data_IF_928294855668
#
_entry.id   IF_928294855668
#
_cell.length_a   1.000
_cell.length_b   1.000
_cell.length_c   1.000
_cell.angle_alpha   90.00
_cell.angle_beta   90.00
_cell.angle_gamma   90.00
#
_symmetry.space_group_name_H-M   'P 1'
#
loop_
_entity.id
_entity.type
_entity.pdbx_description
1 polymer ?
#
# COMPACT_ATOMS: atom_id res chain seq x y z
N UNK A 1 12.58 -9.97 3.86
CA UNK A 1 12.34 -10.64 5.02
C UNK A 1 10.57 -11.38 5.21
N UNK A 2 10.67 -12.62 5.22
CA UNK A 2 9.23 -13.21 5.44
C UNK A 2 8.16 -12.44 6.98
N UNK A 3 7.62 -11.84 7.16
CA UNK A 3 7.07 -11.70 8.44
C UNK A 3 5.85 -12.76 9.02
N UNK A 4 6.76 -13.41 10.46
CA UNK A 4 6.38 -14.68 10.65
C UNK A 4 4.77 -14.12 11.80
N UNK A 5 5.22 -13.11 12.50
CA UNK A 5 4.26 -12.36 13.12
C UNK A 5 3.79 -11.08 12.53
N UNK A 6 2.46 -10.80 12.24
CA UNK A 6 1.94 -8.83 11.97
C UNK A 6 2.26 -8.23 13.31
N UNK A 7 3.59 -7.50 12.28
CA UNK A 7 4.20 -6.19 12.97
C UNK A 7 3.49 -4.72 12.22
N UNK A 8 2.60 -4.58 13.14
CA UNK A 8 1.88 -3.02 12.68
C UNK A 8 2.91 -1.42 12.02
N UNK A 9 4.32 -1.58 13.18
CA UNK A 9 5.21 -0.54 12.06
C UNK A 9 5.65 -0.76 11.15
N UNK A 10 5.19 -1.71 10.02
CA UNK A 10 5.81 -2.04 9.23
C UNK A 10 4.51 -2.17 7.62
N UNK A 11 2.92 -1.27 7.62
CA UNK A 11 2.44 -1.39 6.87
C UNK A 11 2.61 -1.52 5.25
N UNK A 12 1.90 -2.76 4.69
CA UNK A 12 2.16 -2.57 3.70
C UNK A 12 0.78 -1.42 2.44
N UNK A 13 1.75 -0.95 2.04
CA UNK A 13 0.74 0.23 1.18
C UNK A 13 0.41 -0.28 -0.24
N UNK A 14 -0.58 0.12 -0.17
CA UNK A 14 -1.81 -0.65 -1.39
C UNK A 14 -2.43 0.55 -2.20
N UNK A 15 -2.92 2.01 -0.99
CA UNK A 15 -3.48 2.63 -1.93
C UNK A 15 -2.49 3.78 -2.37
N UNK A 16 -2.46 3.68 -3.66
CA UNK A 16 -1.32 4.22 -4.58
C UNK A 16 -2.46 4.54 -5.22
N UNK A 17 -1.77 6.19 -5.62
CA UNK A 17 -2.34 7.16 -6.53
C UNK A 17 -1.83 6.72 -8.04
N UNK A 18 -2.30 6.35 -8.82
CA UNK A 18 -1.84 5.65 -10.41
C UNK A 18 -2.07 6.89 -11.37
N UNK A 19 -2.69 8.30 -10.94
CA UNK A 19 -2.55 9.22 -12.14
C UNK A 19 -1.25 9.89 -12.13
N UNK A 20 -0.35 9.00 -11.12
CA UNK A 20 0.97 10.07 -11.09
C UNK A 20 2.23 8.95 -11.77
N UNK A 21 3.37 9.05 -12.43
CA UNK A 21 4.13 7.89 -13.09
C UNK A 21 4.68 7.31 -12.13
N UNK A 22 4.72 7.98 -11.32
CA UNK A 22 5.78 7.20 -10.14
C UNK A 22 5.19 5.98 -9.49
N UNK A 23 3.57 5.84 -9.66
CA UNK A 23 3.02 4.88 -9.16
C UNK A 23 2.32 3.85 -10.14
N UNK A 24 2.77 4.26 -11.63
CA UNK A 24 1.76 3.51 -12.64
C UNK A 24 1.93 1.70 -12.68
N UNK A 25 2.87 1.65 -12.35
CA UNK A 25 3.23 0.11 -12.05
C UNK A 25 3.64 -0.83 -10.65
N UNK A 26 3.13 0.12 -9.19
CA UNK A 26 3.34 -0.18 -8.45
C UNK A 26 2.07 -0.69 -7.76
N UNK A 27 2.27 -1.86 -7.31
CA UNK A 27 0.81 -2.97 -6.51
C UNK A 27 0.67 -2.82 -5.39
N UNK A 28 2.50 -2.71 -4.84
CA UNK A 28 2.15 -2.35 -3.31
C UNK A 28 3.43 -2.60 -2.86
N UNK A 29 4.15 -1.15 -1.45
CA UNK A 29 5.27 -1.49 -1.36
C UNK A 29 5.42 -1.29 0.12
N UNK A 30 6.12 -1.82 1.27
CA UNK A 30 6.11 -1.92 3.15
C UNK A 30 6.95 0.02 2.94
N UNK A 31 6.36 0.59 4.14
CA UNK A 31 7.13 1.79 4.71
C UNK A 31 7.55 1.37 6.15
N UNK A 32 8.38 0.73 6.66
CA UNK A 32 8.87 0.35 7.60
C UNK A 32 8.98 1.97 8.70
N UNK A 33 8.48 1.98 9.69
CA UNK A 33 8.40 3.18 10.84
C UNK A 33 7.89 4.23 10.18
N UNK A 34 7.19 4.21 9.36
CA UNK A 34 6.25 5.46 8.24
C UNK A 34 5.60 6.68 9.22
N UNK A 35 5.96 7.64 9.23
CA UNK A 35 5.17 8.37 9.81
C UNK A 35 4.23 9.37 8.60
N UNK A 36 2.96 9.68 9.67
CA UNK A 36 2.13 10.43 8.83
C UNK A 36 2.28 11.67 8.30
N UNK A 37 1.99 12.01 7.29
CA UNK A 37 2.24 13.08 6.28
C UNK A 37 0.96 13.69 6.81
N UNK A 38 0.84 15.75 6.51
CA UNK A 38 -0.57 16.42 6.17
C UNK A 38 -0.27 17.53 5.15
N UNK A 39 -0.62 17.51 4.39
CA UNK A 39 -0.43 18.72 3.38
C UNK A 39 -1.16 20.09 3.78
N UNK A 40 -0.65 20.81 3.48
CA UNK A 40 -1.43 22.37 4.30
C UNK A 40 -1.56 22.50 3.22
N UNK A 41 -2.41 22.95 2.54
CA UNK A 41 -3.66 23.44 1.26
C UNK A 41 -3.47 24.99 1.50
N UNK A 42 -3.66 25.74 2.28
CA UNK A 42 -3.41 27.18 2.42
C UNK A 42 -1.92 28.23 2.04
N UNK A 43 -1.44 26.88 2.65
CA UNK A 43 0.30 27.17 2.05
C UNK A 43 0.37 27.41 0.45
N UNK A 44 -0.36 25.70 -0.24
CA UNK A 44 0.22 25.23 -1.43
C UNK A 44 -0.82 26.49 -2.43
N UNK A 45 -2.33 27.15 -2.12
CA UNK A 45 -2.96 27.66 -2.86
C UNK A 45 -2.47 28.83 -2.64
N UNK A 46 -1.69 29.58 -1.92
CA UNK A 46 -1.39 31.00 -1.50
C UNK A 46 -0.08 31.24 -2.26
N UNK A 47 0.72 29.89 -2.68
CA UNK A 47 1.89 30.18 -3.07
C UNK A 47 1.94 29.58 -4.86
N UNK A 48 0.38 29.35 -5.06
CA UNK A 48 0.47 28.82 -6.36
C UNK A 48 1.36 27.06 -7.17
N UNK A 49 1.09 26.59 -5.44
CA UNK A 49 2.00 24.83 -5.65
C UNK A 49 0.95 24.11 -6.22
N UNK A 50 1.26 23.13 -6.91
CA UNK A 50 0.32 21.78 -6.93
C UNK A 50 1.22 20.78 -6.03
N UNK A 51 -0.12 20.23 -4.92
CA UNK A 51 0.48 19.17 -4.03
C UNK A 51 -0.31 18.02 -4.55
N UNK A 52 0.02 16.77 -4.20
CA UNK A 52 -0.85 15.72 -4.88
C UNK A 52 -0.48 14.42 -3.74
N UNK A 53 -1.33 14.11 -3.53
CA UNK A 53 -1.34 12.54 -2.37
C UNK A 53 -0.59 11.91 -3.17
N UNK A 54 0.56 10.63 -2.97
CA UNK A 54 0.68 9.52 -3.79
C UNK A 54 0.64 8.37 -3.09
N UNK A 55 0.27 8.31 -2.14
CA UNK A 55 0.34 6.69 -0.87
C UNK A 55 -0.44 7.53 0.02
N UNK A 56 -1.26 6.61 0.59
CA UNK A 56 -2.16 6.74 1.79
C UNK A 56 -1.93 4.95 2.84
N UNK A 57 -2.21 4.86 3.99
CA UNK A 57 -2.68 3.85 4.41
C UNK A 57 -4.15 3.83 4.29
N UNK A 58 -4.26 2.40 4.57
CA UNK A 58 -5.45 1.63 4.83
C UNK A 58 -6.42 2.54 5.76
N UNK A 59 -7.73 2.56 5.79
CA UNK A 59 -8.60 2.94 6.55
C UNK A 59 -8.76 2.23 8.34
N UNK A 60 -7.78 0.73 8.34
CA UNK A 60 -7.84 0.47 9.39
C UNK A 60 -6.29 0.78 10.05
N UNK A 61 -5.85 1.56 9.62
CA UNK A 61 -4.24 1.73 10.07
C UNK A 61 -4.40 2.58 11.49
N UNK A 62 -3.80 3.06 12.49
CA UNK A 62 -3.96 3.79 13.48
C UNK A 62 -2.20 4.55 13.67
N UNK A 63 -2.44 5.70 14.33
CA UNK A 63 -1.26 6.47 14.81
C UNK A 63 -0.56 6.63 16.34
N UNK A 64 0.36 6.02 16.29
CA UNK A 64 1.23 6.24 18.38
C UNK A 64 1.49 7.35 18.09
N UNK A 65 1.30 7.76 18.93
CA UNK A 65 1.94 9.65 19.51
C UNK A 65 2.81 9.78 20.95
N UNK A 66 3.88 10.12 21.21
CA UNK A 66 4.86 10.10 22.21
C UNK A 66 5.56 9.06 22.20
N UNK A 67 5.78 8.61 23.63
CA UNK A 67 6.19 7.51 23.92
C UNK A 67 5.57 6.50 23.69
N UNK A 68 6.47 5.02 22.60
CA UNK A 68 5.56 4.27 22.59
C UNK A 68 6.66 2.59 22.23
N UNK A 69 6.10 1.57 22.84
CA UNK A 69 7.22 0.54 22.62
C UNK A 69 6.90 -0.27 20.89
N UNK A 70 8.37 -0.29 20.30
CA UNK A 70 8.42 -1.36 19.30
C UNK A 70 8.53 -2.77 19.27
N UNK A 71 8.50 -3.61 20.67
CA UNK A 71 8.07 -4.60 20.90
C UNK A 71 6.91 -4.98 20.93
N UNK A 72 6.79 -6.41 19.68
CA UNK A 72 5.55 -6.95 19.10
C UNK A 72 4.47 -7.29 20.62
N UNK A 73 4.88 -7.81 21.88
CA UNK A 73 4.11 -8.17 22.76
C UNK A 73 3.54 -6.33 23.72
N UNK A 74 4.15 -5.37 23.93
CA UNK A 74 3.70 -3.98 23.85
C UNK A 74 2.75 -3.29 23.19
N UNK A 75 2.91 -3.35 21.78
CA UNK A 75 1.90 -2.67 21.08
C UNK A 75 0.53 -2.85 21.32
N UNK A 76 0.24 -1.72 21.84
CA UNK A 76 -1.42 -1.55 22.11
C UNK A 76 -2.08 -1.60 20.96
N UNK A 77 -3.17 -2.18 20.79
CA UNK A 77 -4.20 -1.81 19.92
C UNK A 77 -5.11 -0.97 19.64
N UNK A 78 -5.44 -0.45 18.48
CA UNK A 78 -6.46 0.70 18.63
C UNK A 78 -7.28 0.79 18.93
N UNK A 79 -7.65 1.72 19.34
CA UNK A 79 -9.16 1.69 19.67
C UNK A 79 -10.47 1.90 18.71
N UNK A 80 -11.31 1.25 18.58
CA UNK A 80 -12.45 1.79 17.24
C UNK A 80 -12.13 2.73 16.15
N UNK A 81 -12.22 3.75 17.58
CA UNK A 81 -12.58 5.39 17.17
C UNK A 81 -10.97 6.18 16.50
N UNK A 82 -9.61 5.44 16.80
CA UNK A 82 -8.56 5.36 15.95
C UNK A 82 -8.17 5.24 14.60
N UNK A 83 -9.17 4.56 13.90
CA UNK A 83 -8.73 3.88 12.53
C UNK A 83 -9.25 4.93 11.91
N UNK A 84 -8.02 5.04 10.74
CA UNK A 84 -8.41 5.85 9.87
C UNK A 84 -7.52 5.83 8.47
N UNK A 85 -7.13 6.23 7.82
CA UNK A 85 -6.58 6.62 6.62
C UNK A 85 -5.39 7.51 6.71
N UNK A 86 -4.60 7.45 6.54
CA UNK A 86 -3.16 8.47 7.07
C UNK A 86 -2.26 8.89 5.25
N UNK A 87 -2.28 9.98 4.48
CA UNK A 87 -1.28 10.23 4.07
C UNK A 87 -0.04 9.76 4.56
N UNK A 88 1.02 9.20 3.02
CA UNK A 88 2.83 8.25 3.77
C UNK A 88 3.46 9.50 2.83
N UNK A 89 2.64 9.70 1.63
CA UNK A 89 3.51 9.91 0.67
C UNK A 89 3.17 11.07 0.04
N UNK A 90 3.78 12.23 0.04
CA UNK A 90 3.09 13.60 -0.61
C UNK A 90 4.08 14.15 -2.04
N UNK A 91 3.72 14.57 -3.35
CA UNK A 91 4.60 15.24 -3.86
C UNK A 91 4.22 16.73 -4.44
N UNK A 92 5.37 18.11 -4.41
CA UNK A 92 4.85 18.99 -4.62
C UNK A 92 5.40 19.51 -5.74
N UNK A 93 5.08 20.69 -7.30
CA UNK A 93 5.40 20.64 -8.07
C UNK A 93 4.52 22.40 -8.17
N UNK A 94 5.50 22.45 -8.60
CA UNK A 94 5.77 24.48 -9.30
C UNK A 94 6.96 25.00 -9.70
N UNK A 95 6.38 26.49 -9.05
CA UNK A 95 7.79 27.42 -8.97
C UNK A 95 7.72 27.79 -7.12
N UNK A 96 8.14 27.39 -6.53
CA UNK A 96 8.80 27.26 -5.49
C UNK A 96 8.92 29.20 -5.08
N UNK A 97 8.51 29.99 -4.56
CA UNK A 97 9.03 31.07 -3.97
C UNK A 97 10.33 30.84 -2.96
N UNK A 98 11.12 31.97 -3.32
CA UNK A 98 12.37 31.85 -3.41
C UNK A 98 12.93 32.00 -1.50
N UNK A 99 13.51 31.34 -0.87
CA UNK A 99 13.45 31.76 0.53
C UNK A 99 14.58 33.09 0.81
N UNK A 100 15.22 33.26 -0.10
CA UNK A 100 16.34 34.69 0.16
C UNK A 100 15.93 35.67 -1.27
N UNK A 101 15.44 37.11 -0.90
CA UNK A 101 15.21 37.66 -2.50
C UNK A 101 16.91 38.26 -2.16
N UNK A 102 16.73 39.01 -3.55
CA UNK A 102 17.67 40.03 -3.62
C UNK A 102 18.15 40.97 -2.43
N UNK A 103 19.42 41.12 -1.82
CA UNK A 103 20.13 42.04 -0.22
C UNK A 103 19.82 40.97 1.07
N UNK A 104 18.92 39.71 0.85
CA UNK A 104 18.89 39.00 1.90
C UNK A 104 20.47 38.06 2.07
N UNK A 105 20.78 38.06 1.09
CA UNK A 105 22.03 36.76 0.77
C UNK A 105 22.84 37.48 1.89
N UNK A 106 23.67 36.18 2.47
CA UNK A 106 24.46 36.39 3.79
C UNK A 106 25.85 36.96 3.09
N UNK A 107 26.53 38.10 3.45
CA UNK A 107 27.64 38.70 3.09
C UNK A 107 28.35 37.59 3.25
N UNK A 108 29.36 37.01 2.44
CA UNK A 108 30.93 36.19 2.69
C UNK A 108 31.44 36.63 3.78
N UNK A 109 31.81 35.93 5.11
CA UNK A 109 31.98 36.42 6.67
C UNK A 109 33.36 36.17 6.51
N UNK A 110 34.74 35.44 5.32
CA UNK A 110 35.54 35.65 5.55
C UNK A 110 36.33 35.74 4.07
N UNK A 111 37.33 36.20 3.98
CA UNK A 111 37.75 36.01 2.65
C UNK A 111 38.00 34.98 2.11
N UNK A 112 37.47 34.84 0.50
CA UNK A 112 37.44 33.48 0.11
C UNK A 112 36.21 32.66 -0.11
N UNK A 113 35.19 33.11 0.62
CA UNK A 113 33.68 32.65 0.72
C UNK A 113 33.25 32.39 -1.00
N UNK A 114 33.19 31.77 -1.45
CA UNK A 114 32.33 31.71 -2.60
C UNK A 114 30.58 31.29 -1.78
N UNK A 115 29.58 32.42 -2.23
CA UNK A 115 28.72 31.92 -1.68
C UNK A 115 27.75 31.34 -3.23
N UNK A 116 26.85 30.86 -2.90
CA UNK A 116 26.06 29.79 -4.44
C UNK A 116 25.41 31.43 -4.57
N UNK A 117 25.71 31.51 -6.13
CA UNK A 117 24.96 32.14 -6.93
C UNK A 117 23.08 32.00 -7.04
N UNK A 118 22.15 32.66 -6.02
CA UNK A 118 20.96 32.78 -6.26
C UNK A 118 20.40 32.92 -7.64
N UNK A 119 19.45 32.11 -8.09
CA UNK A 119 18.92 32.39 -9.53
C UNK A 119 17.93 33.64 -8.62
N UNK A 120 17.95 34.60 -9.58
CA UNK A 120 16.90 35.55 -9.59
C UNK A 120 15.39 35.46 -9.80
N UNK A 121 15.52 34.59 -10.52
CA UNK A 121 13.99 33.60 -10.61
C UNK A 121 13.92 32.53 -10.60
N UNK A 122 12.80 31.87 -9.87
CA UNK A 122 12.65 30.70 -9.49
C UNK A 122 12.26 29.81 -10.62
N UNK A 123 12.66 29.01 -10.57
CA UNK A 123 12.85 27.45 -12.16
C UNK A 123 11.29 26.53 -11.08
N UNK A 124 10.88 26.38 -11.76
CA UNK A 124 9.27 24.85 -11.91
C UNK A 124 10.53 23.76 -11.15
N UNK A 125 10.39 23.50 -9.86
CA UNK A 125 10.56 22.33 -9.11
C UNK A 125 9.83 21.33 -8.65
N UNK A 126 10.15 20.21 -8.15
CA UNK A 126 9.35 19.51 -7.81
C UNK A 126 10.32 18.70 -6.33
N UNK A 127 9.20 18.46 -5.07
CA UNK A 127 9.38 18.09 -3.96
C UNK A 127 8.38 16.84 -3.64
N UNK A 128 9.37 15.77 -3.08
CA UNK A 128 8.56 14.70 -2.82
C UNK A 128 8.82 14.51 -1.44
N UNK A 129 7.89 14.27 -0.32
CA UNK A 129 8.51 13.78 0.57
C UNK A 129 7.87 12.69 0.93
N UNK A 130 8.36 11.59 1.73
CA UNK A 130 7.70 10.27 2.44
C UNK A 130 8.51 10.45 3.79
N UNK A 131 7.14 10.11 4.89
CA UNK A 131 7.41 9.68 6.11
C UNK A 131 8.57 8.56 6.45
N UNK A 132 9.17 7.85 5.74
CA UNK A 132 10.33 6.71 6.17
C UNK A 132 11.50 7.03 6.10
N UNK A 133 12.21 7.18 6.70
CA UNK A 133 13.68 7.35 6.55
C UNK A 133 14.74 5.88 6.08
N UNK A 134 13.58 4.61 6.59
CA UNK A 134 14.10 3.72 6.31
C UNK A 134 14.17 2.91 4.89
N UNK A 135 13.36 3.66 3.96
CA UNK A 135 12.83 3.05 2.85
C UNK A 135 14.19 3.02 2.11
N UNK A 136 14.83 3.68 1.83
CA UNK A 136 16.43 3.30 1.25
C UNK A 136 17.73 2.13 1.95
N UNK A 137 17.38 1.79 2.69
CA UNK A 137 18.37 0.50 3.67
C UNK A 137 18.04 -0.50 2.91
N UNK A 138 19.33 -0.98 2.62
CA UNK A 138 19.92 -2.26 2.04
C UNK A 138 18.81 -3.56 2.47
N UNK A 139 18.66 -3.54 3.60
CA UNK A 139 17.29 -4.60 4.16
C UNK A 139 16.37 -4.63 3.61
N UNK A 140 15.38 -3.44 3.24
CA UNK A 140 14.37 -3.07 2.57
C UNK A 140 14.18 -3.25 0.52
N UNK A 141 15.60 -2.77 0.51
CA UNK A 141 16.19 -2.73 -1.31
C UNK A 141 16.58 -4.36 -1.51
N UNK A 142 16.19 -5.43 -0.66
CA UNK A 142 16.62 -6.64 -1.47
C UNK A 142 16.19 -6.89 -2.51
N UNK A 143 16.40 -7.28 -3.62
CA UNK A 143 15.95 -8.12 -4.51
C UNK A 143 15.04 -9.58 -4.51
N UNK A 144 15.36 -10.33 -3.52
CA UNK A 144 14.41 -11.31 -2.80
C UNK A 144 13.37 -10.35 -2.08
N UNK A 145 13.38 -9.38 -1.83
CA UNK A 145 11.68 -8.94 -1.34
C UNK A 145 10.73 -9.05 -2.62
N UNK A 146 9.55 -9.53 -2.13
CA UNK A 146 8.28 -9.36 -3.07
C UNK A 146 7.86 -7.82 -3.11
N UNK A 147 8.59 -7.30 -2.15
CA UNK A 147 8.24 -5.56 -2.30
C UNK A 147 8.74 -4.87 -3.19
N UNK A 148 7.56 -3.83 -3.76
CA UNK A 148 8.28 -2.77 -4.98
C UNK A 148 9.07 -1.56 -4.40
N UNK A 149 9.27 -1.53 -3.39
CA UNK A 149 10.03 -0.23 -2.55
C UNK A 149 10.73 -0.03 -3.53
N UNK A 150 11.55 -0.41 -4.04
CA UNK A 150 13.23 -0.58 -4.74
C UNK A 150 12.82 0.29 -5.95
N UNK A 151 11.53 -0.37 -6.81
CA UNK A 151 10.98 0.16 -7.68
C UNK A 151 10.68 1.94 -7.50
N UNK A 152 9.58 1.84 -6.52
CA UNK A 152 8.95 3.15 -5.76
C UNK A 152 10.29 4.05 -5.98
N UNK A 153 11.23 3.74 -5.27
CA UNK A 153 12.27 4.49 -5.19
C UNK A 153 12.97 4.71 -6.49
N UNK A 154 13.77 4.36 -7.16
CA UNK A 154 13.78 4.85 -8.42
C UNK A 154 12.66 5.48 -9.50
N UNK A 155 11.94 5.32 -9.25
CA UNK A 155 10.67 5.73 -10.02
C UNK A 155 10.39 7.73 -9.13
N UNK A 156 10.51 7.44 -8.16
CA UNK A 156 10.71 8.88 -7.44
C UNK A 156 12.01 9.77 -8.00
N UNK A 157 13.52 9.02 -8.06
CA UNK A 157 14.66 9.42 -8.02
C UNK A 157 14.52 10.47 -9.73
N UNK A 158 13.99 9.31 -10.58
CA UNK A 158 13.82 9.73 -11.86
C UNK A 158 12.29 10.84 -12.25
N UNK A 159 11.27 10.60 -11.44
CA UNK A 159 10.33 12.13 -11.55
C UNK A 159 10.83 13.23 -10.70
N UNK A 160 11.95 13.29 -9.61
CA UNK A 160 12.70 14.20 -9.54
C UNK A 160 13.25 15.11 -9.91
N UNK A 161 14.24 13.79 -10.87
CA UNK A 161 15.49 14.46 -11.83
C UNK A 161 14.85 15.12 -13.09
N UNK A 162 13.30 15.06 -13.02
CA UNK A 162 12.46 15.13 -14.39
C UNK A 162 12.52 14.61 -15.94
N UNK A 163 13.03 13.13 -15.35
CA UNK A 163 12.94 12.24 -16.42
C UNK A 163 12.07 11.50 -16.15
N UNK A 164 10.90 11.49 -17.18
CA UNK A 164 9.48 10.50 -16.67
C UNK A 164 9.52 9.64 -17.90
N UNK A 165 10.77 9.49 -18.50
CA UNK A 165 10.42 8.75 -19.75
C UNK A 165 11.27 7.37 -19.19
N UNK A 166 12.18 7.35 -18.49
CA UNK A 166 12.54 6.21 -18.21
C UNK A 166 11.96 5.51 -17.21
N UNK A 167 10.48 6.15 -16.10
CA UNK A 167 10.04 5.45 -15.88
C UNK A 167 8.89 4.84 -16.32
N UNK A 168 8.50 5.03 -17.55
CA UNK A 168 7.73 4.22 -18.72
C UNK A 168 8.20 3.16 -19.03
N UNK A 169 9.41 3.09 -19.51
CA UNK A 169 10.09 1.92 -19.74
C UNK A 169 10.33 1.11 -18.64
N UNK A 170 10.47 1.19 -17.71
CA UNK A 170 10.46 0.20 -16.46
C UNK A 170 8.96 -0.45 -16.13
N UNK A 171 8.06 0.50 -16.30
CA UNK A 171 6.58 0.24 -16.58
C UNK A 171 6.37 -0.95 -17.77
N UNK A 172 7.25 -1.62 -17.81
CA UNK A 172 6.81 -2.92 -18.79
C UNK A 172 6.96 -4.21 -17.87
N UNK A 173 7.77 -4.15 -16.94
CA UNK A 173 7.74 -5.14 -16.24
C UNK A 173 6.37 -5.63 -15.35
N UNK A 174 6.25 -6.83 -15.22
CA UNK A 174 5.36 -7.93 -15.14
C UNK A 174 5.13 -7.74 -12.85
N UNK A 175 4.29 -6.63 -12.56
CA UNK A 175 4.33 -6.45 -11.14
C UNK A 175 3.34 -8.14 -10.51
N UNK A 176 3.46 -8.28 -9.24
CA UNK A 176 3.32 -9.11 -8.42
C UNK A 176 2.06 -8.71 -8.11
N UNK A 177 0.80 -8.44 -8.41
CA UNK A 177 -0.53 -7.91 -7.85
C UNK A 177 -1.46 -8.50 -6.34
N UNK A 178 -1.40 -7.75 -5.17
CA UNK A 178 -1.62 -8.46 -3.73
C UNK A 178 -3.29 -8.61 -4.25
N UNK A 179 -3.52 -9.32 -3.89
CA UNK A 179 -4.89 -9.69 -3.24
C UNK A 179 -5.75 -8.55 -3.18
N UNK A 180 -6.95 -8.44 -3.77
CA UNK A 180 -7.83 -7.07 -3.15
C UNK A 180 -8.68 -7.46 -2.00
N UNK A 181 -8.47 -6.16 -0.97
CA UNK A 181 -9.03 -6.21 0.06
C UNK A 181 -10.64 -6.17 0.04
N UNK A 182 -10.46 -8.01 0.54
CA UNK A 182 -12.36 -8.44 0.44
C UNK A 182 -12.65 -7.83 1.72
N UNK A 183 -13.79 -7.29 2.06
CA UNK A 183 -14.38 -7.79 3.80
C UNK A 183 -14.21 -8.53 4.50
N UNK A 184 -14.32 -8.45 6.30
CA UNK A 184 -14.34 -9.73 7.09
C UNK A 184 -15.28 -10.14 6.52
N UNK A 185 -16.23 -9.66 6.44
CA UNK A 185 -17.83 -10.53 6.33
C UNK A 185 -17.57 -11.37 5.05
N UNK A 186 -17.07 -11.14 3.63
CA UNK A 186 -16.87 -12.01 2.54
C UNK A 186 -15.88 -12.89 3.01
N UNK A 187 -14.65 -12.32 3.27
CA UNK A 187 -13.74 -13.40 3.83
C UNK A 187 -14.02 -14.18 4.57
N UNK A 188 -14.65 -14.50 5.88
CA UNK A 188 -14.90 -15.28 6.60
C UNK A 188 -16.31 -15.57 5.57
N UNK A 189 -17.67 -15.52 5.03
CA UNK A 189 -17.89 -16.17 4.33
C UNK A 189 -17.47 -17.22 3.46
N UNK A 190 -16.87 -16.82 2.83
CA UNK A 190 -15.93 -17.86 2.12
C UNK A 190 -15.21 -18.77 2.51
N UNK A 191 -14.94 -18.69 3.66
CA UNK A 191 -13.94 -19.57 4.74
C UNK A 191 -14.58 -20.60 5.12
N UNK A 192 -15.84 -19.78 6.53
CA UNK A 192 -16.60 -20.80 6.78
C UNK A 192 -17.39 -21.77 5.70
N UNK A 193 -18.24 -21.65 4.71
CA UNK A 193 -18.35 -22.05 3.18
C UNK A 193 -17.85 -22.99 2.86
N UNK A 194 -16.14 -23.06 2.44
CA UNK A 194 -15.62 -23.94 1.86
C UNK A 194 -14.99 -25.19 3.43
N UNK A 195 -14.50 -24.33 4.52
CA UNK A 195 -14.74 -25.18 5.81
C UNK A 195 -15.71 -26.09 5.70
N UNK A 196 -17.11 -25.70 5.74
CA UNK A 196 -17.89 -26.28 6.81
C UNK A 196 -19.07 -26.90 4.99
N UNK A 197 -19.57 -25.45 4.59
CA UNK A 197 -20.39 -25.74 3.88
C UNK A 197 -20.05 -26.96 2.78
N UNK A 198 -18.85 -26.48 2.08
CA UNK A 198 -18.27 -27.74 0.91
C UNK A 198 -18.58 -29.03 1.42
N UNK A 199 -18.16 -29.66 2.37
CA UNK A 199 -18.07 -30.83 3.44
C UNK A 199 -19.68 -31.52 3.34
N UNK A 200 -20.56 -30.40 3.97
CA UNK A 200 -21.80 -30.82 4.17
C UNK A 200 -22.73 -30.98 2.92
N UNK A 201 -22.44 -30.35 2.08
CA UNK A 201 -23.10 -30.59 0.30
C UNK A 201 -22.99 -31.46 0.06
N UNK A 202 -21.07 -31.98 -0.01
CA UNK A 202 -21.07 -33.12 -0.17
C UNK A 202 -21.91 -34.32 -0.17
N UNK A 203 -21.59 -33.97 1.90
CA UNK A 203 -22.37 -35.56 2.84
C UNK A 203 -24.02 -35.28 2.48
N UNK A 204 -24.70 -34.13 2.14
CA UNK A 204 -26.16 -34.33 1.70
C UNK A 204 -26.34 -34.54 0.51
N UNK A 205 -25.78 -34.55 -0.40
CA UNK A 205 -25.49 -35.14 -1.95
C UNK A 205 -25.43 -36.33 -1.97
N UNK A 206 -24.40 -36.95 -0.87
CA UNK A 206 -24.21 -38.79 -1.02
C UNK A 206 -25.52 -39.60 -0.42
N UNK A 207 -26.00 -38.82 0.74
CA UNK A 207 -27.26 -38.97 1.75
C UNK A 207 -28.18 -39.21 0.64
N UNK A 208 -28.63 -38.47 -0.06
CA UNK A 208 -29.92 -38.16 -1.07
C UNK A 208 -29.27 -39.40 -2.06
N UNK A 209 -27.94 -39.55 -2.94
CA UNK A 209 -27.75 -40.84 -3.64
C UNK A 209 -28.00 -41.60 -3.09
N UNK A 210 -27.76 -42.04 -1.70
CA UNK A 210 -27.86 -43.13 -1.10
C UNK A 210 -28.99 -43.79 -0.78
N UNK A 211 -30.35 -42.15 -0.72
CA UNK A 211 -31.55 -42.85 -0.47
C UNK A 211 -31.86 -43.46 -1.44
N UNK A 212 -31.80 -42.71 -3.19
CA UNK A 212 -32.49 -43.16 -4.31
C UNK A 212 -31.88 -44.33 -4.48
N UNK A 213 -30.78 -44.36 -4.36
CA UNK A 213 -30.13 -45.95 -4.66
C UNK A 213 -30.73 -47.51 -3.76
N UNK A 214 -31.69 -46.87 -2.44
CA UNK A 214 -32.27 -47.65 -1.37
C UNK A 214 -33.61 -47.68 -2.34
N UNK A 215 -34.24 -47.01 -2.39
CA UNK A 215 -35.39 -46.89 -3.29
C UNK A 215 -35.86 -47.43 -4.17
N UNK A 216 -34.61 -47.56 -5.02
CA UNK A 216 -34.51 -47.82 -7.00
C UNK A 216 -34.50 -49.44 -6.46
N UNK A 217 -34.07 -50.02 -5.42
CA UNK A 217 -33.32 -51.29 -5.26
C UNK A 217 -34.52 -52.05 -4.61
N UNK A 218 -35.56 -51.55 -3.89
CA UNK A 218 -37.04 -51.52 -3.48
C UNK A 218 -37.78 -51.86 -4.16
N UNK A 219 -37.80 -50.91 -5.55
CA UNK A 219 -38.40 -51.02 -6.80
C UNK A 219 -38.28 -52.27 -7.59
N UNK A 220 -37.04 -52.55 -7.40
CA UNK A 220 -36.17 -53.82 -8.41
C UNK A 220 -37.12 -54.48 -7.88
N UNK A 221 -36.48 -55.25 -6.79
CA UNK A 221 -36.99 -56.49 -5.67
C UNK A 221 -38.43 -56.65 -6.04
N UNK A 222 -39.38 -55.51 -5.98
CA UNK A 222 -41.20 -55.46 -5.80
C UNK A 222 -41.17 -56.15 -7.25
N UNK A 223 -40.43 -55.85 -8.31
CA UNK A 223 -40.92 -55.88 -9.84
C UNK A 223 -40.32 -57.53 -10.15
N UNK A 224 -39.41 -58.56 -9.63
CA UNK A 224 -38.95 -59.68 -9.66
C UNK A 224 -40.04 -60.85 -8.58
N UNK A 225 -40.47 -59.78 -7.44
CA UNK A 225 -41.46 -60.63 -6.38
C UNK A 225 -42.91 -60.81 -7.48
N UNK A 226 -43.06 -59.64 -8.30
CA UNK A 226 -44.20 -60.18 -8.85
C UNK A 226 -44.45 -60.96 -10.06
N UNK A 227 -42.97 -61.27 -10.50
CA UNK A 227 -42.71 -62.43 -11.72
C UNK A 227 -42.82 -63.42 -11.54
N UNK A 228 -42.59 -63.79 -10.34
CA UNK A 228 -42.33 -65.28 -9.60
C UNK A 228 -43.39 -65.70 -9.27
N UNK A 229 -44.60 -65.41 -9.47
CA UNK A 229 -45.73 -66.00 -9.34
C UNK A 229 -47.07 -66.17 -10.25
#
# INVERSE_FOLDING_TARGET
MQNIVPYPPFPLVTDLNRDNPINQNLESFTLPFVSSLTLNEGVLKGSGLKGEILARSSARAWEQKNFFMLSPQFIQPPQPGDLRAFDLVAAVSGKFPAAFTAGQIPKPTRPGDVLPTYAAEAKPARLVVVGCADMLSNDFMNPRNTDQIGQFSLNLMDWVAQDPALIEIRNKGVASVPLAGVSDAHRNLVKYFNMIGLPLLVALGGLWMWRRFQVRRLAIAALFAKKAV
#
